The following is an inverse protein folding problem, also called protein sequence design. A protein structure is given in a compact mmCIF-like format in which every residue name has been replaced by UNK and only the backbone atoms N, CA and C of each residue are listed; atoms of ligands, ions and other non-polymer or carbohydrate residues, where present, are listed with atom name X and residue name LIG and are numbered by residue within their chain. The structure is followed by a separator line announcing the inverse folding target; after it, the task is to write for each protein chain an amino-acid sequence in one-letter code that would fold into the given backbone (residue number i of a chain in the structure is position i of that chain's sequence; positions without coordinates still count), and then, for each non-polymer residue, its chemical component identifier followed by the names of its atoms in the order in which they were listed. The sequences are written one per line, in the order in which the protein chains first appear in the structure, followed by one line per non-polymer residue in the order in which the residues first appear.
data_IF_495832265492
#
_entry.id   IF_495832265492
#
_cell.length_a   1.000
_cell.length_b   1.000
_cell.length_c   1.000
_cell.angle_alpha   90.00
_cell.angle_beta   90.00
_cell.angle_gamma   90.00
#
_symmetry.space_group_name_H-M   'P 1'
#
loop_
_entity.id
_entity.type
_entity.pdbx_description
1 polymer ?
#
# COMPACT_ATOMS: atom_id res chain seq x y z
N UNK A 1 10.29 0.87 -20.66
CA UNK A 1 9.72 1.89 -19.88
C UNK A 1 10.55 3.28 -19.89
N UNK A 2 9.74 4.20 -19.32
CA UNK A 2 10.79 5.61 -19.15
C UNK A 2 11.08 5.17 -17.66
N UNK A 3 12.47 5.55 -17.13
CA UNK A 3 12.63 5.85 -15.56
C UNK A 3 11.87 7.04 -15.20
N UNK A 4 11.82 6.31 -13.67
CA UNK A 4 10.84 7.28 -13.03
C UNK A 4 11.48 8.47 -12.92
N UNK A 5 12.34 9.07 -12.70
CA UNK A 5 13.73 10.08 -12.49
C UNK A 5 14.22 10.89 -13.50
N UNK A 6 13.60 10.11 -14.44
CA UNK A 6 14.57 10.40 -15.91
C UNK A 6 14.33 11.88 -16.28
N UNK A 7 13.33 12.71 -16.00
CA UNK A 7 13.00 13.84 -16.11
C UNK A 7 13.09 14.92 -15.29
N UNK A 8 13.95 14.98 -13.97
CA UNK A 8 13.13 15.50 -12.68
C UNK A 8 14.67 16.91 -12.81
N UNK A 9 15.56 16.71 -13.96
CA UNK A 9 16.39 16.81 -14.56
C UNK A 9 16.16 18.49 -15.79
N UNK A 10 15.03 18.31 -15.77
CA UNK A 10 14.13 18.83 -17.49
C UNK A 10 13.38 19.91 -16.98
N UNK A 11 12.91 20.22 -15.65
CA UNK A 11 11.85 21.33 -15.72
C UNK A 11 12.70 22.73 -15.28
N UNK A 12 12.14 23.95 -15.86
CA UNK A 12 12.81 24.94 -15.57
C UNK A 12 13.24 25.39 -14.36
N UNK A 13 14.35 26.01 -14.25
CA UNK A 13 14.83 26.86 -12.57
C UNK A 13 13.21 27.65 -12.31
N UNK A 14 13.28 27.52 -10.96
CA UNK A 14 12.23 28.57 -10.18
C UNK A 14 12.78 29.91 -10.51
N UNK A 15 11.56 30.83 -11.41
CA UNK A 15 11.99 31.90 -11.88
C UNK A 15 11.38 32.79 -10.43
N UNK A 16 11.92 33.74 -10.17
CA UNK A 16 12.19 35.25 -9.64
C UNK A 16 11.03 36.17 -10.45
N UNK A 17 9.54 36.48 -10.01
CA UNK A 17 9.32 37.26 -10.53
C UNK A 17 9.61 38.92 -10.29
N UNK A 18 9.38 39.54 -11.08
CA UNK A 18 9.68 40.82 -11.14
C UNK A 18 9.20 41.85 -9.75
N UNK A 19 9.72 42.67 -9.19
CA UNK A 19 9.18 43.41 -7.86
C UNK A 19 7.96 44.04 -8.27
N UNK A 20 7.61 44.37 -9.40
CA UNK A 20 6.63 45.27 -9.81
C UNK A 20 5.33 44.34 -9.74
N UNK A 21 5.30 43.31 -10.45
CA UNK A 21 4.42 42.28 -10.79
C UNK A 21 3.69 41.24 -9.38
N UNK A 22 5.21 41.57 -8.58
CA UNK A 22 4.57 41.19 -7.11
C UNK A 22 3.97 41.92 -6.49
N UNK A 23 4.27 43.21 -6.40
CA UNK A 23 3.35 44.25 -5.98
C UNK A 23 2.66 44.70 -6.46
N UNK A 24 2.27 44.60 -7.32
CA UNK A 24 0.61 44.75 -8.19
C UNK A 24 -0.24 43.60 -7.79
N UNK A 25 0.31 42.22 -7.90
CA UNK A 25 -0.55 40.68 -7.47
C UNK A 25 -0.93 41.39 -6.15
N UNK A 26 -0.10 41.72 -4.98
CA UNK A 26 -0.43 41.87 -3.51
C UNK A 26 -1.39 43.18 -3.52
N UNK A 27 -1.22 44.12 -4.21
CA UNK A 27 -2.15 45.10 -4.05
C UNK A 27 -3.88 44.68 -4.37
N UNK A 28 -4.09 43.90 -5.52
CA UNK A 28 -4.79 43.20 -6.27
C UNK A 28 -5.82 41.89 -4.86
N UNK A 29 -4.60 41.87 -4.19
CA UNK A 29 -5.02 40.40 -3.15
C UNK A 29 -5.93 41.41 -1.96
N UNK A 30 -5.23 42.14 -1.48
CA UNK A 30 -5.03 42.96 -0.48
C UNK A 30 -6.56 43.89 -0.75
N UNK A 31 -6.91 44.24 -1.80
CA UNK A 31 -8.13 45.12 -2.86
C UNK A 31 -9.76 44.01 -2.07
N UNK A 32 -9.67 42.99 -2.10
CA UNK A 32 -10.60 41.86 -1.81
C UNK A 32 -10.90 41.84 -0.32
N UNK A 33 -9.86 42.24 0.49
CA UNK A 33 -10.12 42.10 1.73
C UNK A 33 -10.43 43.59 2.92
N UNK A 34 -9.57 44.65 2.34
CA UNK A 34 -9.93 45.90 3.26
C UNK A 34 -10.53 47.26 2.79
N UNK A 35 -11.03 47.98 3.04
CA UNK A 35 -11.98 49.22 2.94
C UNK A 35 -11.48 49.92 2.06
N UNK A 36 -11.72 50.98 1.70
CA UNK A 36 -11.25 52.25 0.60
C UNK A 36 -9.82 52.72 1.64
N UNK A 37 -9.97 53.56 2.69
CA UNK A 37 -9.08 54.09 3.46
C UNK A 37 -7.69 53.22 3.57
N UNK A 38 -7.82 51.93 3.84
CA UNK A 38 -6.90 51.32 4.67
C UNK A 38 -6.47 50.73 2.90
N UNK A 39 -6.91 50.55 2.41
CA UNK A 39 -6.43 50.07 0.41
C UNK A 39 -5.71 51.52 0.39
N UNK A 40 -6.21 52.58 0.24
CA UNK A 40 -5.07 53.77 0.28
C UNK A 40 -3.94 54.11 0.67
N UNK A 41 -4.23 54.07 1.79
CA UNK A 41 -2.60 53.37 3.32
C UNK A 41 -1.73 52.76 2.84
N UNK A 42 -2.60 51.65 2.55
CA UNK A 42 -1.76 50.10 1.74
C UNK A 42 -0.65 50.76 0.20
N UNK A 43 -1.51 50.89 -0.07
CA UNK A 43 -0.97 51.53 -1.85
C UNK A 43 0.16 52.68 -1.27
N UNK A 44 0.00 53.83 -0.60
CA UNK A 44 1.39 54.48 -0.46
C UNK A 44 2.34 53.76 0.39
N UNK A 45 2.17 52.87 1.04
CA UNK A 45 3.20 51.64 1.88
C UNK A 45 4.21 51.07 0.49
N UNK A 46 3.47 50.61 -0.01
CA UNK A 46 3.94 49.50 -1.71
C UNK A 46 4.59 50.24 -2.51
N UNK A 47 4.11 51.91 -2.32
CA UNK A 47 4.84 52.66 -3.36
C UNK A 47 6.15 53.12 -2.77
N UNK A 48 6.15 53.28 -1.67
CA UNK A 48 7.50 53.58 -1.00
C UNK A 48 8.52 52.32 -0.98
N UNK A 49 7.95 51.03 -0.36
CA UNK A 49 8.34 49.91 -0.69
C UNK A 49 9.55 49.63 -1.86
N UNK A 50 8.58 49.78 -3.07
CA UNK A 50 9.03 50.12 -4.45
C UNK A 50 10.18 50.84 -4.85
N UNK A 51 10.11 52.33 -4.37
CA UNK A 51 11.42 53.14 -4.60
C UNK A 51 12.24 52.97 -3.61
N UNK A 52 12.03 52.62 -2.23
CA UNK A 52 12.99 52.27 -1.18
C UNK A 52 13.87 50.90 -1.56
N UNK A 53 13.64 50.39 -0.07
CA UNK A 53 14.31 49.55 0.57
C UNK A 53 13.90 48.07 -0.51
N UNK A 54 12.47 48.02 -0.87
CA UNK A 54 12.48 47.17 -1.67
C UNK A 54 12.91 46.33 -2.94
N UNK A 55 13.42 47.56 -3.66
CA UNK A 55 13.99 47.36 -4.90
C UNK A 55 15.82 46.68 -4.40
N UNK A 56 16.08 47.07 -2.74
CA UNK A 56 17.83 47.07 -2.34
C UNK A 56 17.69 45.43 -2.52
N UNK A 57 16.28 45.30 -1.54
CA UNK A 57 15.81 43.60 -1.26
C UNK A 57 15.82 42.58 -2.40
N UNK A 58 15.27 43.06 -3.12
CA UNK A 58 15.02 42.46 -4.66
C UNK A 58 16.12 41.86 -5.60
N UNK A 59 17.17 42.88 -4.96
CA UNK A 59 18.67 42.96 -5.66
C UNK A 59 19.26 42.07 -5.54
N UNK A 60 19.50 42.07 -4.06
CA UNK A 60 20.17 41.21 -2.78
C UNK A 60 20.07 40.10 -3.20
N UNK A 61 18.51 39.81 -3.49
CA UNK A 61 17.67 38.29 -3.41
C UNK A 61 18.24 38.06 -5.01
N UNK A 62 17.67 38.69 -6.28
CA UNK A 62 18.77 38.02 -7.27
C UNK A 62 20.05 37.82 -7.49
N UNK A 63 20.93 38.66 -6.36
CA UNK A 63 22.30 38.11 -6.49
C UNK A 63 22.53 37.10 -5.60
N UNK A 64 21.83 37.04 -5.00
CA UNK A 64 22.07 35.52 -4.09
C UNK A 64 21.32 34.37 -4.94
N UNK A 65 20.47 34.50 -5.47
CA UNK A 65 20.20 33.21 -6.67
C UNK A 65 21.17 32.96 -7.58
N UNK A 66 21.57 34.12 -8.20
CA UNK A 66 23.14 34.12 -9.29
C UNK A 66 24.00 33.25 -8.39
N UNK A 67 24.62 34.08 -7.63
CA UNK A 67 25.98 32.98 -6.38
C UNK A 67 25.52 31.77 -6.53
N UNK A 68 24.43 31.35 -5.96
CA UNK A 68 23.87 29.83 -5.37
C UNK A 68 23.27 28.97 -6.77
N UNK A 69 23.20 29.41 -7.72
CA UNK A 69 22.85 28.80 -8.83
C UNK A 69 21.43 27.75 -8.34
N UNK A 70 21.37 27.74 -7.65
CA UNK A 70 20.41 26.57 -7.54
C UNK A 70 18.80 26.58 -8.28
N UNK A 71 19.03 25.47 -8.66
CA UNK A 71 17.40 25.14 -9.52
C UNK A 71 16.22 25.78 -8.81
N UNK A 72 15.76 25.57 -7.46
CA UNK A 72 14.69 26.53 -6.77
C UNK A 72 15.40 27.05 -5.49
N UNK A 73 15.61 28.40 -5.45
CA UNK A 73 15.69 29.14 -4.42
C UNK A 73 15.28 29.45 -3.74
N UNK A 74 14.13 28.86 -3.62
CA UNK A 74 12.75 29.05 -2.15
C UNK A 74 12.81 27.85 -1.35
N UNK A 75 13.09 26.93 -1.82
CA UNK A 75 13.58 25.05 -1.40
C UNK A 75 14.02 25.00 0.66
N UNK A 76 14.88 26.35 0.45
CA UNK A 76 15.64 25.85 1.45
C UNK A 76 15.10 26.84 2.56
N UNK A 77 14.22 28.26 2.42
CA UNK A 77 14.57 29.20 3.25
C UNK A 77 12.72 28.86 3.55
N UNK A 78 12.35 27.69 2.33
CA UNK A 78 10.51 27.46 2.77
C UNK A 78 10.70 26.30 3.72
N UNK A 79 11.39 25.24 3.41
CA UNK A 79 11.81 24.34 4.69
C UNK A 79 12.06 24.71 6.16
N UNK A 80 13.38 25.77 5.98
CA UNK A 80 13.90 26.23 7.32
C UNK A 80 12.82 27.59 8.33
N UNK A 81 12.15 28.35 7.61
CA UNK A 81 11.39 29.16 8.23
C UNK A 81 9.67 28.76 8.40
N UNK A 82 9.41 27.96 6.93
CA UNK A 82 7.47 28.00 7.51
C UNK A 82 7.70 26.46 8.28
N UNK A 83 8.72 25.80 8.51
CA UNK A 83 8.62 24.04 9.15
C UNK A 83 9.45 24.15 10.04
N UNK A 84 10.94 24.49 9.76
CA UNK A 84 11.68 23.77 10.85
C UNK A 84 11.78 24.95 11.96
N UNK A 85 11.83 25.98 11.51
CA UNK A 85 12.02 27.09 12.82
C UNK A 85 10.67 27.49 13.87
N UNK A 86 9.48 26.65 13.53
CA UNK A 86 8.09 26.62 13.80
C UNK A 86 7.89 26.02 14.91
N UNK A 87 7.87 26.71 16.54
CA UNK A 87 7.93 25.86 17.65
C UNK A 87 6.73 25.43 17.94
N UNK A 88 5.20 25.40 17.83
CA UNK A 88 4.21 24.54 17.56
C UNK A 88 3.85 23.46 17.28
N UNK A 89 2.68 22.70 18.25
CA UNK A 89 3.04 21.48 17.91
C UNK A 89 2.99 21.35 16.73
N UNK A 90 3.40 20.11 16.38
CA UNK A 90 2.96 19.68 14.83
C UNK A 90 2.07 18.78 14.27
N UNK A 91 1.56 17.85 15.33
CA UNK A 91 0.33 17.22 15.13
C UNK A 91 -0.69 18.33 14.67
N UNK A 92 -1.33 18.60 15.49
CA UNK A 92 -2.78 19.92 14.78
C UNK A 92 -2.53 20.99 14.03
N UNK A 93 -1.13 21.95 13.89
CA UNK A 93 -0.77 22.39 12.93
C UNK A 93 -0.05 22.37 11.81
N UNK A 94 -0.13 21.28 11.36
CA UNK A 94 1.18 20.69 10.25
C UNK A 94 0.73 19.60 9.98
N UNK A 95 0.66 18.57 10.27
CA UNK A 95 1.08 17.28 9.53
C UNK A 95 -0.65 16.97 9.47
N UNK A 96 -0.43 16.53 7.79
CA UNK A 96 -1.98 16.47 7.01
C UNK A 96 -2.18 14.64 7.07
N UNK A 97 -3.34 14.77 7.95
CA UNK A 97 -3.86 13.44 7.07
C UNK A 97 -4.90 13.39 6.25
N UNK A 98 -4.42 12.10 5.26
CA UNK A 98 -5.49 11.30 4.33
C UNK A 98 -5.64 10.04 4.88
N UNK A 99 -7.15 10.07 4.49
CA UNK A 99 -7.57 8.40 4.57
C UNK A 99 -7.67 7.87 3.21
N UNK A 100 -6.80 6.78 3.22
CA UNK A 100 -6.52 5.50 2.00
C UNK A 100 -8.00 4.83 2.34
N UNK A 101 -9.41 5.35 1.54
CA UNK A 101 -10.29 4.19 1.43
C UNK A 101 -10.50 3.27 0.04
N UNK A 102 -9.02 2.92 -0.16
CA UNK A 102 -9.06 1.81 -1.17
C UNK A 102 -9.06 0.59 -1.25
N UNK A 103 -9.93 -0.03 0.05
CA UNK A 103 -10.20 -1.18 0.60
C UNK A 103 -12.02 -1.07 0.35
N UNK A 104 -12.64 -1.96 -0.50
CA UNK A 104 -13.98 -2.05 -0.17
C UNK A 104 -14.57 -2.23 1.31
N UNK A 105 -15.54 -1.54 1.44
CA UNK A 105 -15.97 -1.88 3.35
C UNK A 105 -15.70 -3.25 3.38
N UNK A 106 -16.12 -4.32 2.33
CA UNK A 106 -16.32 -5.98 2.47
C UNK A 106 -15.45 -6.86 3.75
N UNK A 107 -14.01 -5.95 3.90
CA UNK A 107 -12.89 -6.53 4.60
C UNK A 107 -13.26 -6.69 5.94
N UNK A 108 -13.67 -7.11 6.53
CA UNK A 108 -14.59 -7.10 8.27
C UNK A 108 -13.50 -7.16 8.89
N UNK A 109 -11.76 -7.36 8.71
CA UNK A 109 -11.01 -7.92 9.89
C UNK A 109 -9.63 -6.57 9.47
N UNK A 110 -9.48 -5.79 10.66
CA UNK A 110 -8.49 -4.37 10.80
C UNK A 110 -7.41 -5.23 10.55
N UNK A 111 -6.73 -6.53 10.74
CA UNK A 111 -5.72 -7.36 10.59
C UNK A 111 -5.70 -7.16 9.11
N UNK A 112 -6.28 -8.04 8.03
CA UNK A 112 -6.69 -8.03 6.86
C UNK A 112 -6.29 -7.01 6.25
N UNK A 113 -7.15 -5.90 6.54
CA UNK A 113 -6.66 -4.07 6.18
C UNK A 113 -5.51 -3.92 6.37
N UNK A 114 -4.94 -4.03 7.28
CA UNK A 114 -3.13 -3.26 7.61
C UNK A 114 -2.44 -4.03 6.43
N UNK A 115 -2.59 -5.38 7.14
CA UNK A 115 -1.48 -6.36 5.92
C UNK A 115 -1.53 -6.19 4.52
N UNK A 116 -2.84 -5.53 3.74
CA UNK A 116 -3.28 -5.26 2.62
C UNK A 116 -2.40 -3.98 2.01
N UNK A 117 -2.76 -3.12 3.06
CA UNK A 117 -2.32 -1.99 2.73
C UNK A 117 -0.69 -1.51 3.50
N UNK A 118 -0.01 -2.47 4.22
CA UNK A 118 1.40 -2.75 4.43
C UNK A 118 2.09 -3.20 2.93
N UNK A 119 1.01 -3.90 2.50
CA UNK A 119 2.09 -4.79 1.37
C UNK A 119 1.54 -3.87 -0.32
N UNK A 120 0.39 -3.56 -0.25
CA UNK A 120 0.46 -2.21 -0.97
C UNK A 120 1.68 -0.84 -1.19
N UNK A 121 1.62 -0.37 0.04
CA UNK A 121 2.42 0.52 0.24
C UNK A 121 4.13 -0.02 0.22
N UNK A 122 4.39 -1.08 0.20
CA UNK A 122 6.10 -2.00 0.35
C UNK A 122 6.18 -2.28 -1.77
N UNK A 123 4.89 -2.74 -2.43
CA UNK A 123 4.88 -2.55 -3.71
C UNK A 123 4.97 -1.43 -4.62
N UNK A 124 4.13 -0.30 -3.94
CA UNK A 124 4.30 1.11 -4.45
C UNK A 124 6.19 1.27 -4.31
N UNK A 125 6.01 1.09 -3.22
CA UNK A 125 8.42 1.63 -2.82
C UNK A 125 9.06 0.93 -3.42
N UNK A 126 8.50 -0.32 -3.84
CA UNK A 126 9.93 -1.37 -4.54
C UNK A 126 9.31 -0.47 -6.38
N UNK A 127 8.47 -0.39 -6.77
CA UNK A 127 8.33 0.48 -7.97
C UNK A 127 8.99 1.80 -7.88
N UNK A 128 8.93 2.50 -6.90
CA UNK A 128 9.76 3.84 -6.62
C UNK A 128 11.06 3.83 -6.66
N UNK A 129 11.60 2.51 -6.44
CA UNK A 129 13.15 2.15 -6.11
C UNK A 129 13.47 1.70 -7.50
N UNK A 130 13.02 0.59 -8.04
CA UNK A 130 13.52 0.13 -8.91
C UNK A 130 13.00 1.44 -10.67
N UNK A 131 12.84 2.23 -10.17
CA UNK A 131 12.86 3.55 -11.21
C UNK A 131 11.36 3.10 -12.18
N UNK A 132 10.43 2.02 -12.04
CA UNK A 132 8.82 1.12 -12.54
C UNK A 132 8.09 2.14 -12.45
N UNK A 133 7.84 3.51 -11.24
CA UNK A 133 6.85 3.88 -11.08
C UNK A 133 6.40 4.86 -12.01
N UNK A 134 5.35 5.02 -12.98
CA UNK A 134 5.54 6.13 -13.86
C UNK A 134 5.16 7.44 -13.74
N UNK A 135 5.86 8.01 -14.52
CA UNK A 135 6.11 9.53 -14.37
C UNK A 135 4.91 10.25 -14.47
N UNK A 136 4.36 11.04 -13.80
CA UNK A 136 3.42 11.89 -13.90
C UNK A 136 3.51 13.24 -14.52
N UNK A 137 2.18 13.47 -15.10
CA UNK A 137 2.16 14.29 -16.06
C UNK A 137 0.92 15.72 -15.12
N UNK A 138 1.26 16.85 -15.04
CA UNK A 138 -0.19 17.70 -15.05
C UNK A 138 -0.76 17.89 -16.46
N UNK A 139 -1.81 17.56 -16.98
CA UNK A 139 -2.76 17.00 -18.02
C UNK A 139 -2.14 16.42 -18.86
N UNK A 140 -2.73 15.48 -19.46
CA UNK A 140 -2.67 14.03 -20.10
C UNK A 140 -2.64 14.45 -21.51
N UNK A 141 -3.13 15.53 -22.05
CA UNK A 141 -3.94 15.89 -23.59
C UNK A 141 -3.38 16.54 -24.24
N UNK A 142 -2.46 17.78 -23.75
CA UNK A 142 -1.61 18.83 -24.41
C UNK A 142 -0.19 18.57 -23.92
N UNK A 143 0.32 17.47 -24.25
CA UNK A 143 1.77 17.27 -23.76
C UNK A 143 2.58 17.71 -22.49
N UNK A 144 1.35 17.13 -21.30
CA UNK A 144 1.91 18.51 -20.00
C UNK A 144 2.81 18.24 -19.20
N UNK A 145 2.51 19.10 -18.28
CA UNK A 145 3.85 19.54 -17.63
C UNK A 145 4.89 18.56 -16.60
N UNK A 146 5.60 18.20 -16.92
CA UNK A 146 6.68 17.23 -15.84
C UNK A 146 6.59 17.93 -14.47
N UNK A 147 6.08 16.71 -13.58
CA UNK A 147 6.41 16.94 -12.14
C UNK A 147 7.41 16.56 -11.54
N UNK A 148 8.61 17.22 -11.27
CA UNK A 148 10.03 16.43 -10.99
C UNK A 148 9.19 15.76 -9.57
N UNK A 149 9.89 14.38 -9.51
CA UNK A 149 9.47 13.82 -7.77
C UNK A 149 11.48 13.72 -7.38
N UNK A 150 12.32 14.82 -7.72
CA UNK A 150 13.14 14.53 -6.40
C UNK A 150 13.08 14.77 -5.13
N UNK A 151 11.78 15.29 -4.53
CA UNK A 151 11.66 15.56 -3.33
C UNK A 151 11.49 14.34 -2.62
N UNK A 152 10.62 13.40 -3.64
CA UNK A 152 10.15 12.20 -3.10
C UNK A 152 11.51 10.98 -2.79
N UNK A 153 12.24 11.24 -3.89
CA UNK A 153 13.75 10.08 -3.45
C UNK A 153 13.93 10.58 -2.11
N UNK A 154 14.78 12.25 -1.89
CA UNK A 154 15.71 12.61 -1.04
C UNK A 154 14.34 11.93 0.33
N UNK A 155 13.53 12.23 0.47
CA UNK A 155 12.53 11.75 1.63
C UNK A 155 12.57 10.37 1.71
N UNK A 156 12.01 9.73 1.11
CA UNK A 156 12.07 8.37 1.16
C UNK A 156 12.92 7.98 1.67
N UNK A 157 14.99 8.38 1.61
CA UNK A 157 15.84 7.87 1.89
C UNK A 157 15.77 8.49 3.23
N UNK A 158 15.53 9.52 4.05
CA UNK A 158 15.40 10.27 5.07
C UNK A 158 14.43 9.44 6.34
N UNK A 159 12.77 9.07 5.32
CA UNK A 159 11.96 8.80 6.08
C UNK A 159 12.12 7.32 6.75
N UNK A 160 12.43 6.63 5.57
CA UNK A 160 12.20 5.71 5.87
C UNK A 160 13.88 4.92 7.13
N UNK A 161 15.62 5.88 6.51
CA UNK A 161 16.50 5.44 7.38
C UNK A 161 16.67 3.84 6.52
N UNK A 162 16.46 3.40 6.07
CA UNK A 162 16.88 2.16 5.68
C UNK A 162 17.38 1.93 4.25
N UNK A 163 19.23 1.74 4.34
CA UNK A 163 19.60 1.71 3.44
C UNK A 163 19.07 0.45 2.67
N UNK A 164 19.54 0.89 1.26
CA UNK A 164 19.67 -0.19 -0.45
C UNK A 164 19.81 -1.47 0.42
N UNK A 165 20.67 -1.48 0.69
CA UNK A 165 21.74 -2.93 1.24
C UNK A 165 20.62 -3.66 2.10
N UNK A 166 20.22 -2.78 2.91
CA UNK A 166 19.34 -3.40 4.05
C UNK A 166 18.02 -4.09 3.18
N UNK A 167 17.52 -3.09 2.22
CA UNK A 167 16.42 -3.72 1.65
C UNK A 167 16.53 -4.79 0.48
N UNK A 168 17.78 -5.14 0.24
CA UNK A 168 17.80 -6.33 -0.89
C UNK A 168 18.32 -7.46 -0.12
N UNK A 169 19.14 -7.34 1.55
CA UNK A 169 19.19 -7.94 2.25
C UNK A 169 17.88 -8.97 2.52
N UNK A 170 17.10 -8.04 3.13
CA UNK A 170 15.44 -8.63 3.22
C UNK A 170 14.71 -9.03 2.22
N UNK A 171 15.22 -8.68 0.76
CA UNK A 171 14.61 -9.65 -0.54
C UNK A 171 15.21 -10.66 -0.80
N UNK A 172 16.30 -11.13 -0.30
CA UNK A 172 17.31 -12.33 -0.48
C UNK A 172 16.52 -13.59 0.60
N UNK A 173 16.38 -12.99 2.22
CA UNK A 173 16.03 -13.60 3.26
C UNK A 173 14.72 -14.17 2.92
N UNK A 174 13.53 -13.58 2.50
CA UNK A 174 11.60 -13.35 1.87
C UNK A 174 12.26 -14.77 1.02
N UNK A 175 12.92 -14.41 0.04
CA UNK A 175 12.97 -15.19 -1.16
C UNK A 175 13.16 -16.97 -0.54
N UNK A 176 14.46 -16.77 0.34
CA UNK A 176 14.92 -18.12 1.18
C UNK A 176 13.95 -18.90 1.18
N UNK A 177 12.90 -17.99 2.88
CA UNK A 177 11.85 -18.45 3.57
C UNK A 177 10.53 -18.68 2.41
N UNK A 178 10.25 -18.53 1.29
CA UNK A 178 9.54 -18.82 0.49
C UNK A 178 9.85 -20.18 0.02
N UNK A 179 11.15 -20.25 -0.40
CA UNK A 179 11.43 -21.55 -1.27
C UNK A 179 11.21 -22.59 0.02
N UNK A 180 12.09 -22.30 1.25
CA UNK A 180 11.49 -23.28 2.24
C UNK A 180 10.18 -23.54 2.38
N UNK A 181 9.49 -23.28 2.47
CA UNK A 181 7.77 -22.71 2.65
C UNK A 181 7.26 -23.92 1.76
N UNK A 182 7.64 -23.39 0.29
CA UNK A 182 7.20 -24.25 -1.16
C UNK A 182 7.89 -25.71 -0.53
N UNK A 183 9.01 -26.29 -0.31
CA UNK A 183 9.54 -27.09 0.39
C UNK A 183 8.67 -28.33 1.03
N UNK A 184 8.75 -27.64 2.29
CA UNK A 184 7.41 -28.09 3.52
C UNK A 184 6.36 -28.59 2.68
N UNK A 185 5.40 -27.53 1.99
CA UNK A 185 4.97 -27.42 1.59
C UNK A 185 4.25 -28.78 0.44
N UNK A 186 5.45 -29.13 -0.43
CA UNK A 186 5.98 -29.88 -1.13
C UNK A 186 6.09 -31.67 -0.17
N UNK A 187 6.80 -31.37 0.78
CA UNK A 187 6.76 -32.65 1.65
C UNK A 187 5.35 -32.60 1.89
N UNK A 188 4.44 -31.98 2.48
CA UNK A 188 3.63 -32.07 3.13
C UNK A 188 2.58 -32.57 2.39
N UNK A 189 2.55 -32.67 0.94
CA UNK A 189 2.03 -33.22 -0.42
C UNK A 189 2.29 -34.70 -0.43
N UNK A 190 3.84 -34.98 -0.22
CA UNK A 190 4.00 -36.19 -0.80
C UNK A 190 3.79 -36.85 0.69
N UNK A 191 4.16 -36.76 2.18
CA UNK A 191 3.32 -37.39 2.96
C UNK A 191 2.04 -37.76 3.10
N UNK A 192 1.17 -36.71 2.58
CA UNK A 192 -0.57 -37.02 2.12
C UNK A 192 -0.63 -38.22 1.41
N UNK A 193 0.02 -38.34 -0.18
CA UNK A 193 -0.15 -39.08 -0.69
C UNK A 193 0.22 -40.84 -0.49
N UNK A 194 1.42 -40.75 0.46
CA UNK A 194 2.10 -41.96 1.46
C UNK A 194 1.07 -42.46 2.18
N UNK A 195 0.20 -41.45 3.17
CA UNK A 195 -0.81 -41.83 4.10
C UNK A 195 -1.95 -42.38 3.40
N UNK A 196 -2.31 -41.88 2.00
CA UNK A 196 -3.54 -42.22 1.58
C UNK A 196 -3.09 -43.60 1.15
N UNK A 197 -2.09 -43.84 0.59
CA UNK A 197 -1.51 -45.48 -0.04
C UNK A 197 -1.38 -46.04 0.53
N UNK A 198 -0.91 -46.05 2.27
CA UNK A 198 -0.94 -47.00 3.37
C UNK A 198 -2.94 -47.15 3.91
N UNK A 199 -3.65 -46.12 3.61
CA UNK A 199 -4.27 -46.30 3.87
C UNK A 199 -5.42 -47.53 2.66
N UNK A 200 -5.02 -47.30 1.40
CA UNK A 200 -5.67 -48.16 0.43
C UNK A 200 -5.13 -49.17 0.49
N UNK A 201 -3.85 -49.35 0.58
CA UNK A 201 -3.32 -50.90 1.08
C UNK A 201 -3.41 -51.52 2.08
N UNK A 202 -4.17 -51.01 3.31
CA UNK A 202 -4.87 -51.20 4.77
C UNK A 202 -5.88 -52.17 4.20
N UNK A 203 -6.75 -51.20 3.23
CA UNK A 203 -8.42 -51.96 2.68
C UNK A 203 -8.23 -52.78 1.88
N UNK A 204 -7.27 -53.14 1.24
CA UNK A 204 -6.89 -54.05 0.11
C UNK A 204 -6.59 -54.87 0.54
N UNK A 205 -6.13 -54.85 2.03
CA UNK A 205 -5.33 -56.40 2.74
C UNK A 205 -6.46 -56.81 3.88
N UNK A 206 -7.53 -55.80 4.22
CA UNK A 206 -8.57 -56.32 4.80
C UNK A 206 -10.00 -56.92 4.27
N UNK A 207 -9.74 -56.23 2.63
CA UNK A 207 -10.50 -57.18 1.82
C UNK A 207 -9.81 -58.54 1.65
N UNK A 208 -8.74 -58.69 1.13
CA UNK A 208 -8.14 -60.01 0.95
C UNK A 208 -8.33 -60.86 2.31
N UNK A 209 -8.02 -60.32 3.39
CA UNK A 209 -7.63 -60.68 4.41
C UNK A 209 -9.62 -61.43 4.98
N UNK A 210 -10.75 -61.05 4.43
CA UNK A 210 -11.50 -60.99 4.71
C UNK A 210 -12.30 -62.26 3.38
N UNK A 211 -11.45 -61.85 2.20
CA UNK A 211 -11.85 -63.18 1.20
C UNK A 211 -11.10 -64.46 1.74
N UNK A 212 -9.86 -64.87 1.88
CA UNK A 212 -9.09 -65.66 2.61
C UNK A 212 -9.84 -66.09 3.68
N UNK A 213 -10.10 -65.94 4.42
CA UNK A 213 -11.74 -66.29 6.00
C UNK A 213 -13.30 -66.53 5.40
N UNK A 214 -13.48 -66.20 4.05
CA UNK A 214 -14.19 -66.74 3.23
C UNK A 214 -14.07 -67.87 2.36
N UNK A 215 -13.31 -68.63 2.37
CA UNK A 215 -12.36 -69.39 1.57
C UNK A 215 -11.27 -70.40 2.22
N UNK A 216 -11.84 -71.36 2.79
CA UNK A 216 -10.60 -71.99 3.62
C UNK A 216 -10.53 -73.68 2.80
N UNK A 217 -9.90 -73.27 1.76
CA UNK A 217 -8.94 -74.56 0.88
C UNK A 217 -9.30 -74.25 -0.60
N UNK A 218 -7.65 -74.31 -0.30
CA UNK A 218 -7.22 -75.32 -1.83
C UNK A 218 -5.38 -75.50 -1.50
N UNK A 219 -5.28 -76.33 -1.63
CA UNK A 219 -4.20 -77.19 -1.93
C UNK A 219 -3.68 -78.16 -2.51
N UNK A 220 -4.15 -77.97 -4.34
CA UNK A 220 -3.94 -79.14 -5.02
C UNK A 220 -3.47 -78.29 -6.45
N UNK A 221 -2.64 -78.45 -7.36
CA UNK A 221 -2.41 -78.80 -8.75
C UNK A 221 -3.55 -78.11 -9.84
N UNK A 222 -2.70 -78.14 -11.01
CA UNK A 222 -2.85 -78.23 -12.29
C UNK A 222 -3.35 -76.85 -12.80
N UNK A 223 -2.83 -76.61 -14.02
CA UNK A 223 -3.18 -75.40 -14.95
C UNK A 223 -4.48 -75.90 -15.60
N UNK A 224 -5.22 -74.96 -16.22
CA UNK A 224 -5.86 -74.65 -17.41
C UNK A 224 -6.52 -73.37 -17.08
N UNK A 225 -6.93 -72.60 -18.22
CA UNK A 225 -7.51 -71.16 -18.66
C UNK A 225 -8.96 -71.46 -19.14
N UNK A 226 -9.96 -71.22 -18.09
CA UNK A 226 -11.22 -70.81 -18.60
C UNK A 226 -11.55 -69.01 -18.66
N UNK A 227 -12.40 -68.65 -19.52
CA UNK A 227 -12.69 -67.14 -20.03
C UNK A 227 -13.64 -66.80 -19.34
N UNK A 228 -13.31 -65.55 -18.98
CA UNK A 228 -14.80 -64.50 -19.58
C UNK A 228 -16.19 -64.65 -18.20
N UNK A 229 -16.47 -63.25 -17.79
CA UNK A 229 -17.85 -62.40 -17.91
C UNK A 229 -19.10 -63.24 -16.98
N UNK A 230 -19.34 -62.76 -15.78
CA UNK A 230 -20.75 -62.60 -15.85
C UNK A 230 -21.23 -60.77 -15.48
N UNK A 231 -21.96 -60.13 -15.96
CA UNK A 231 -22.07 -58.96 -16.71
C UNK A 231 -22.83 -58.36 -15.21
N UNK A 232 -23.00 -56.63 -15.64
CA UNK A 232 -24.10 -55.84 -15.17
C UNK A 232 -24.92 -55.57 -13.85
N UNK A 233 -24.98 -54.56 -14.03
CA UNK A 233 -26.03 -53.51 -13.53
C UNK A 233 -27.25 -53.64 -12.12
N UNK A 234 -27.12 -53.05 -11.60
CA UNK A 234 -28.59 -52.90 -10.30
C UNK A 234 -28.52 -51.22 -10.44
N UNK A 235 -29.08 -50.70 -11.23
CA UNK A 235 -29.46 -49.11 -10.86
C UNK A 235 -30.70 -48.76 -10.51
N UNK A 236 -30.15 -47.21 -9.69
CA UNK A 236 -31.49 -46.55 -9.16
C UNK A 236 -32.12 -46.51 -7.83
N UNK A 237 -31.56 -45.37 -6.84
CA UNK A 237 -33.08 -44.60 -6.79
C UNK A 237 -32.03 -43.18 -5.92
N UNK A 238 -32.26 -42.02 -6.31
CA UNK A 238 -32.39 -41.04 -5.32
C UNK A 238 -33.94 -40.29 -4.90
N UNK A 239 -33.96 -39.63 -3.78
CA UNK A 239 -33.85 -38.27 -3.84
C UNK A 239 -33.34 -37.18 -2.66
N UNK A 240 -33.64 -36.15 -2.81
CA UNK A 240 -33.08 -35.03 -2.30
C UNK A 240 -34.41 -34.64 -1.33
N UNK A 241 -33.70 -33.90 -0.04
CA UNK A 241 -34.50 -33.15 0.20
C UNK A 241 -34.09 -32.41 1.26
N UNK A 242 -34.20 -31.45 1.18
CA UNK A 242 -33.57 -30.05 2.21
C UNK A 242 -33.72 -29.72 3.64
N UNK A 243 -33.04 -29.25 4.56
CA UNK A 243 -33.52 -28.57 5.95
C UNK A 243 -32.26 -27.42 5.91
N UNK A 244 -33.09 -26.21 6.05
CA UNK A 244 -32.31 -25.39 6.61
C UNK A 244 -32.12 -24.86 7.62
N UNK A 245 -30.98 -24.27 8.19
CA UNK A 245 -30.55 -23.68 9.44
C UNK A 245 -29.85 -22.77 9.23
N UNK A 246 -29.69 -21.36 9.57
CA UNK A 246 -28.75 -20.22 9.86
C UNK A 246 -28.53 -20.64 11.15
N UNK A 247 -27.52 -20.23 11.75
CA UNK A 247 -26.95 -20.08 13.10
C UNK A 247 -26.04 -19.24 12.70
N UNK A 248 -26.65 -17.94 13.20
CA UNK A 248 -26.22 -16.18 13.67
C UNK A 248 -25.59 -16.55 14.83
N UNK A 249 -24.67 -15.62 15.27
CA UNK A 249 -24.51 -15.30 16.42
C UNK A 249 -24.77 -15.87 18.03
N UNK A 250 -23.36 -15.39 18.68
CA UNK A 250 -23.20 -15.25 19.69
C UNK A 250 -23.20 -16.82 20.90
N UNK A 251 -21.55 -17.13 21.00
CA UNK A 251 -21.76 -17.57 22.13
C UNK A 251 -20.36 -17.06 23.04
N UNK A 252 -20.96 -15.83 23.58
CA UNK A 252 -20.10 -15.00 24.51
C UNK A 252 -21.26 -14.84 26.04
N UNK A 253 -20.03 -15.50 26.89
CA UNK A 253 -21.53 -15.48 28.20
C UNK A 253 -22.00 -14.14 28.61
N UNK A 254 -23.08 -14.04 29.19
CA UNK A 254 -24.06 -12.21 29.17
C UNK A 254 -22.29 -11.98 30.37
N UNK A 255 -22.47 -10.55 30.21
CA UNK A 255 -21.90 -9.77 31.07
C UNK A 255 -23.21 -9.24 32.33
N UNK A 256 -23.10 -9.92 33.61
CA UNK A 256 -24.26 -8.94 34.18
C UNK A 256 -23.57 -7.90 34.55
N UNK A 257 -24.13 -6.76 34.38
CA UNK A 257 -24.09 -5.47 34.95
C UNK A 257 -25.38 -6.03 36.15
N UNK A 258 -24.48 -5.23 36.82
CA UNK A 258 -25.06 -4.43 38.37
C UNK A 258 -26.47 -3.29 38.42
N UNK A 259 -27.24 -3.08 38.85
CA UNK A 259 -28.18 -2.05 38.63
C UNK A 259 -27.44 -0.66 38.69
N UNK A 260 -26.25 -0.69 38.84
CA UNK A 260 -25.51 1.22 38.92
C UNK A 260 -24.76 1.58 38.04
N UNK A 261 -24.94 0.41 36.58
CA UNK A 261 -24.35 0.80 35.27
C UNK A 261 -25.06 1.83 34.35
N UNK A 262 -26.55 1.60 34.61
CA UNK A 262 -27.38 2.08 33.41
C UNK A 262 -28.19 3.63 33.42
N UNK A 263 -27.28 4.10 33.99
CA UNK A 263 -27.48 5.77 34.06
C UNK A 263 -26.35 6.37 33.92
N UNK A 264 -25.52 6.20 33.14
CA UNK A 264 -25.16 7.13 32.41
C UNK A 264 -24.52 7.07 30.92
N UNK A 265 -25.45 6.77 30.43
CA UNK A 265 -25.44 7.81 28.73
C UNK A 265 -26.90 8.14 28.15
N UNK A 266 -26.66 8.97 28.18
CA UNK A 266 -27.99 9.82 27.11
C UNK A 266 -27.26 10.79 26.63
#
# INVERSE_FOLDING_TARGET
MKKTFEYDDKPPSLPLPTLEHTLERYLDSVRAVVNDDEYVRTKKIVEQFAKGIGRELHEQLKANIEKHQERNWLTKWWDEEIYLKWRLPIAPTINMMGFSCLLPPKVDSQLTRACIHIYACALVFETIYEERYPISYMEREKGGYLIPLNNVNDRIKFILGISMSSVEKLKREMREQEREMLEKQNELIQLQKKLDQEKQDKEDAAIRATFRLRNPRTRSSSSSSVTAAFNSTLTTFMPVAKSSQKRGHSDRPPIILTENQKENVR
#
